data_IF_985423674663
#
_entry.id   IF_985423674663
#
_cell.length_a   1.000
_cell.length_b   1.000
_cell.length_c   1.000
_cell.angle_alpha   90.00
_cell.angle_beta   90.00
_cell.angle_gamma   90.00
#
_symmetry.space_group_name_H-M   'P 1'
#
loop_
_entity.id
_entity.type
_entity.pdbx_description
1 polymer ?
#
# COMPACT_ATOMS: atom_id res chain seq x y z
N UNK A 1 31.10 7.94 22.35
CA UNK A 1 30.62 7.85 21.02
C UNK A 1 29.78 6.66 21.03
N UNK A 2 28.97 6.37 20.27
CA UNK A 2 27.80 4.94 20.04
C UNK A 2 28.98 4.30 19.86
N UNK A 3 28.72 2.44 20.13
CA UNK A 3 29.12 1.57 19.62
C UNK A 3 29.22 1.63 18.32
N UNK A 4 28.34 1.82 17.81
CA UNK A 4 27.67 1.86 16.77
C UNK A 4 28.62 2.97 15.25
N UNK A 5 29.12 3.57 16.11
CA UNK A 5 29.74 4.47 14.96
C UNK A 5 31.26 3.83 15.18
N UNK A 6 31.93 3.22 15.84
CA UNK A 6 33.26 2.59 15.93
C UNK A 6 33.45 1.14 14.28
N UNK A 7 31.74 0.78 14.18
CA UNK A 7 32.19 -0.11 12.75
C UNK A 7 32.18 0.53 11.46
N UNK A 8 31.98 1.89 11.43
CA UNK A 8 31.68 2.42 10.05
C UNK A 8 33.06 3.52 9.76
N UNK A 9 33.90 2.23 8.64
CA UNK A 9 34.82 3.23 7.95
C UNK A 9 34.61 4.13 7.45
N UNK A 10 35.39 5.24 7.78
CA UNK A 10 34.49 6.77 7.17
C UNK A 10 35.29 6.96 6.00
N UNK A 11 36.57 6.37 5.39
CA UNK A 11 37.26 6.47 4.41
C UNK A 11 36.62 5.27 2.94
N UNK A 12 35.83 4.63 3.55
CA UNK A 12 35.10 3.75 3.00
C UNK A 12 33.69 4.23 2.16
N UNK A 13 33.22 5.04 1.39
CA UNK A 13 31.97 5.44 0.78
C UNK A 13 31.45 4.03 -0.10
N UNK A 14 30.74 3.51 1.00
CA UNK A 14 29.94 2.45 0.36
C UNK A 14 29.28 3.01 -0.94
N UNK A 15 28.57 2.38 -1.99
CA UNK A 15 27.55 3.28 -3.46
C UNK A 15 26.54 2.78 -3.07
N UNK A 16 25.49 3.41 -3.82
CA UNK A 16 24.18 3.07 -3.24
C UNK A 16 23.67 1.26 -3.36
N UNK A 17 24.03 0.52 -3.96
CA UNK A 17 24.34 -0.71 -4.01
C UNK A 17 24.87 -1.29 -2.99
N UNK A 18 25.96 -0.78 -2.20
CA UNK A 18 26.43 -1.37 -1.20
C UNK A 18 25.96 -1.08 0.11
N UNK A 19 25.58 -0.09 0.27
CA UNK A 19 25.05 0.19 1.72
C UNK A 19 23.20 0.63 1.48
N UNK A 20 22.43 0.74 0.69
CA UNK A 20 21.74 1.41 0.59
C UNK A 20 20.32 0.95 -0.08
N UNK A 21 20.65 0.00 -1.34
CA UNK A 21 19.44 -0.95 -1.89
C UNK A 21 18.89 -1.25 -1.19
N UNK A 22 17.57 -0.93 -1.58
CA UNK A 22 16.74 -1.80 -0.81
C UNK A 22 16.81 -3.73 -1.39
N UNK A 23 16.51 -4.51 -0.37
CA UNK A 23 16.96 -6.02 -1.17
C UNK A 23 15.27 -5.90 -1.49
N UNK A 24 15.79 -6.32 -2.71
CA UNK A 24 14.47 -6.80 -3.70
C UNK A 24 13.32 -7.86 -2.85
N UNK A 25 14.16 -8.83 -2.05
CA UNK A 25 13.30 -9.61 -1.62
C UNK A 25 12.31 -9.73 -0.33
N UNK A 26 12.90 -8.04 -0.03
CA UNK A 26 11.81 -7.23 0.78
C UNK A 26 11.00 -6.57 0.31
N UNK A 27 10.27 -6.62 -1.00
CA UNK A 27 9.31 -5.70 -1.68
C UNK A 27 8.27 -6.79 -1.58
N UNK A 28 7.42 -6.49 -1.27
CA UNK A 28 5.72 -7.08 -1.78
C UNK A 28 5.81 -8.24 -2.68
N UNK A 29 5.42 -9.31 -2.54
CA UNK A 29 5.40 -9.91 -3.98
C UNK A 29 3.80 -9.09 -4.93
N UNK A 30 3.71 -8.67 -6.25
CA UNK A 30 2.86 -7.66 -6.82
C UNK A 30 1.92 -9.00 -7.15
N UNK A 31 1.32 -10.14 -6.36
CA UNK A 31 0.33 -10.71 -6.82
C UNK A 31 -0.66 -10.88 -5.82
N UNK A 32 -2.01 -11.23 -5.96
CA UNK A 32 -3.05 -11.96 -5.12
C UNK A 32 -2.90 -12.41 -3.43
N UNK A 33 -3.81 -12.27 -2.48
CA UNK A 33 -3.27 -13.02 -1.59
C UNK A 33 -4.10 -14.40 -1.98
N UNK A 34 -3.41 -15.23 -1.57
CA UNK A 34 -4.05 -17.03 -2.15
C UNK A 34 -4.38 -17.90 -0.76
N UNK A 35 -5.06 -18.45 -0.36
CA UNK A 35 -5.51 -19.35 0.25
C UNK A 35 -4.37 -20.08 1.41
N UNK A 36 -3.34 -20.29 0.77
CA UNK A 36 -2.27 -20.82 0.91
C UNK A 36 -1.31 -19.85 1.83
N UNK A 37 -1.40 -18.37 1.52
CA UNK A 37 -0.82 -17.50 2.17
C UNK A 37 -1.75 -17.03 3.33
N UNK A 38 -3.38 -17.17 3.53
CA UNK A 38 -3.87 -16.74 4.45
C UNK A 38 -3.80 -18.01 5.65
N UNK A 39 -3.55 -18.96 4.77
CA UNK A 39 -3.48 -20.23 5.85
C UNK A 39 -1.76 -20.07 6.73
N UNK A 40 -0.64 -19.64 5.97
CA UNK A 40 0.82 -19.12 6.35
C UNK A 40 0.53 -18.07 7.34
N UNK A 41 -0.25 -17.38 7.34
CA UNK A 41 -0.25 -15.66 7.92
C UNK A 41 -1.38 -15.76 9.14
N UNK A 42 -2.30 -17.21 9.40
CA UNK A 42 -3.37 -17.06 9.99
C UNK A 42 -4.38 -16.00 10.19
N UNK A 43 -4.73 -15.73 8.44
CA UNK A 43 -5.71 -14.68 8.36
C UNK A 43 -6.88 -15.28 7.67
N UNK A 44 -8.03 -14.48 8.04
CA UNK A 44 -8.97 -15.06 7.89
C UNK A 44 -10.22 -14.15 6.72
N UNK A 45 -10.88 -14.50 5.58
CA UNK A 45 -11.46 -14.05 5.18
C UNK A 45 -12.81 -13.74 5.83
N UNK A 46 -13.60 -12.61 5.73
CA UNK A 46 -14.98 -12.22 6.31
C UNK A 46 -15.84 -12.82 5.41
N UNK A 47 -17.21 -13.99 5.61
CA UNK A 47 -18.01 -14.75 5.09
C UNK A 47 -18.65 -14.10 4.32
N UNK A 48 -18.58 -12.83 4.29
CA UNK A 48 -20.38 -11.85 3.52
C UNK A 48 -19.34 -11.25 2.41
N UNK A 49 -18.31 -10.69 2.74
CA UNK A 49 -17.96 -9.60 1.50
C UNK A 49 -16.36 -10.98 0.78
N UNK A 50 -16.16 -11.44 1.47
CA UNK A 50 -14.65 -11.99 1.39
C UNK A 50 -13.11 -11.14 1.44
N UNK A 51 -13.53 -10.48 2.15
CA UNK A 51 -12.37 -9.60 2.30
C UNK A 51 -11.74 -10.04 3.72
N UNK A 52 -10.19 -9.81 3.47
CA UNK A 52 -9.37 -10.13 4.20
C UNK A 52 -9.18 -9.39 5.81
N UNK A 53 -9.46 -10.20 7.21
CA UNK A 53 -9.44 -9.18 7.92
C UNK A 53 -8.05 -9.46 8.84
N UNK A 54 -7.63 -8.51 8.74
CA UNK A 54 -6.69 -8.12 9.39
C UNK A 54 -6.37 -7.30 10.53
N UNK A 55 -6.31 -8.07 12.03
CA UNK A 55 -6.38 -7.38 13.08
C UNK A 55 -4.58 -6.43 13.27
N UNK A 56 -4.24 -6.17 12.64
CA UNK A 56 -2.55 -5.61 12.88
C UNK A 56 -1.91 -5.60 11.87
N UNK A 57 -0.69 -4.33 11.42
CA UNK A 57 -0.28 -4.38 10.26
C UNK A 57 1.21 -5.75 10.66
N UNK A 58 1.31 -6.32 11.72
CA UNK A 58 2.32 -7.60 11.47
C UNK A 58 1.40 -8.86 10.94
N UNK A 59 -0.27 -8.55 11.03
CA UNK A 59 -0.51 -9.74 10.29
C UNK A 59 -0.52 -9.70 8.87
N UNK A 60 -0.46 -8.55 7.85
CA UNK A 60 -0.25 -7.92 7.03
C UNK A 60 1.32 -8.84 6.78
N UNK A 61 2.55 -8.14 7.56
CA UNK A 61 3.92 -8.41 7.25
C UNK A 61 4.35 -10.06 7.50
N UNK A 62 3.27 -10.94 8.11
CA UNK A 62 3.77 -12.69 8.07
C UNK A 62 3.34 -12.59 6.79
N UNK A 63 2.14 -12.10 6.50
CA UNK A 63 1.16 -12.70 5.36
C UNK A 63 2.19 -12.58 4.06
N UNK A 64 2.87 -11.42 3.94
CA UNK A 64 3.87 -10.81 2.72
C UNK A 64 5.22 -11.39 2.48
N UNK A 65 5.51 -11.74 4.00
CA UNK A 65 6.88 -12.02 4.23
C UNK A 65 7.79 -11.01 4.43
N UNK A 66 7.57 -9.97 5.22
CA UNK A 66 8.21 -8.96 5.16
C UNK A 66 8.74 -8.32 6.55
N UNK A 67 9.87 -9.15 7.25
CA UNK A 67 10.55 -8.34 8.28
C UNK A 67 10.26 -6.76 8.93
N UNK A 68 9.49 -7.00 10.06
CA UNK A 68 9.00 -6.16 11.12
C UNK A 68 10.32 -4.87 10.87
N UNK A 69 11.56 -5.09 11.25
CA UNK A 69 12.56 -3.74 11.37
C UNK A 69 12.57 -3.41 9.61
N UNK A 70 12.07 -4.02 8.44
CA UNK A 70 12.33 -3.37 6.95
C UNK A 70 11.71 -2.01 7.15
N UNK A 71 12.49 -0.88 6.84
CA UNK A 71 11.80 0.15 6.32
C UNK A 71 10.69 0.22 5.25
N UNK A 72 10.55 -0.73 4.49
CA UNK A 72 8.98 -1.26 3.83
C UNK A 72 8.02 -1.39 4.65
N UNK A 73 8.40 -1.60 6.14
CA UNK A 73 7.27 -2.23 6.69
C UNK A 73 6.38 -0.46 7.40
N UNK A 74 7.23 0.11 7.78
CA UNK A 74 6.91 1.54 7.85
C UNK A 74 6.09 2.60 6.71
N UNK A 75 7.09 2.32 5.16
CA UNK A 75 6.20 2.90 4.12
C UNK A 75 4.44 2.28 3.95
N UNK A 76 4.61 0.83 4.64
CA UNK A 76 3.36 -0.03 4.08
C UNK A 76 1.69 0.60 4.85
N UNK A 77 2.26 1.25 6.15
CA UNK A 77 1.24 1.81 7.19
C UNK A 77 0.66 2.98 6.18
N UNK A 78 1.01 3.49 4.88
CA UNK A 78 0.45 4.31 4.24
C UNK A 78 -1.03 3.73 4.15
N UNK A 79 -0.49 2.55 2.50
CA UNK A 79 -1.91 1.53 2.52
C UNK A 79 -2.52 1.30 3.03
N UNK A 80 -2.00 0.42 4.34
CA UNK A 80 -2.79 -0.33 5.03
C UNK A 80 -3.73 0.12 6.14
N UNK A 81 -3.04 1.80 6.15
CA UNK A 81 -4.34 2.34 7.34
C UNK A 81 -5.59 2.78 6.28
N UNK A 82 -5.44 3.05 4.68
CA UNK A 82 -6.33 3.10 3.66
C UNK A 82 -7.30 1.77 3.97
N UNK A 83 -6.57 0.75 3.79
CA UNK A 83 -7.41 -0.63 3.94
C UNK A 83 -7.80 -1.41 5.08
N UNK A 84 -7.27 -0.37 6.20
CA UNK A 84 -7.88 -0.89 7.76
C UNK A 84 -9.48 0.03 7.42
N UNK A 85 -9.04 1.41 7.19
CA UNK A 85 -10.37 2.14 6.99
C UNK A 85 -11.64 0.93 6.47
N UNK A 86 -11.33 0.76 4.88
CA UNK A 86 -12.08 0.35 4.26
C UNK A 86 -12.76 -1.24 4.65
N UNK A 87 -11.86 -2.08 6.28
CA UNK A 87 -12.75 -3.24 6.55
C UNK A 87 -13.26 -2.88 7.30
N UNK A 88 -12.86 -1.72 8.31
CA UNK A 88 -13.52 -1.52 9.49
C UNK A 88 -15.23 -0.59 8.76
N UNK A 89 -15.25 0.45 8.28
CA UNK A 89 -16.42 0.88 7.86
C UNK A 89 -16.56 0.94 5.97
N UNK A 90 -15.90 -0.20 5.25
CA UNK A 90 -16.32 -0.23 3.82
C UNK A 90 -17.60 -0.97 3.98
N UNK A 91 -17.92 -2.14 4.98
CA UNK A 91 -18.84 -2.88 4.63
C UNK A 91 -20.53 -2.25 3.76
N UNK A 92 -20.76 -1.13 3.83
CA UNK A 92 -22.33 -0.46 3.32
C UNK A 92 -21.34 -0.29 2.09
N UNK A 93 -20.77 0.96 2.37
CA UNK A 93 -20.35 1.21 0.62
C UNK A 93 -19.90 0.23 -0.41
N UNK A 94 -18.98 -1.07 -0.09
CA UNK A 94 -18.88 -2.51 -0.54
C UNK A 94 -19.72 -3.11 -1.26
N UNK A 95 -20.69 -3.07 -0.34
CA UNK A 95 -21.78 -3.74 -1.01
C UNK A 95 -22.66 -2.90 -1.70
N UNK A 96 -22.85 -2.04 -1.62
CA UNK A 96 -23.54 -0.89 -2.50
C UNK A 96 -22.73 0.01 -3.76
N UNK A 97 -21.33 -0.79 -4.13
CA UNK A 97 -20.54 -0.50 -4.90
C UNK A 97 -20.67 -1.45 -6.07
N UNK A 98 -21.00 -3.01 -5.49
CA UNK A 98 -21.10 -4.32 -5.64
C UNK A 98 -22.13 -4.21 -6.64
N UNK A 99 -23.66 -3.39 -5.84
CA UNK A 99 -25.03 -3.66 -6.21
C UNK A 99 -25.16 -2.37 -7.54
N UNK A 100 -24.68 -1.85 -7.46
CA UNK A 100 -24.67 -1.21 -8.62
C UNK A 100 -23.43 -1.12 -10.09
N UNK A 101 -22.77 -1.99 -9.57
CA UNK A 101 -21.53 -2.85 -10.47
C UNK A 101 -20.14 -1.38 -10.58
N UNK A 102 -20.31 -0.70 -9.69
CA UNK A 102 -19.48 0.68 -10.15
C UNK A 102 -17.99 -0.02 -9.21
N UNK A 103 -17.12 0.95 -9.24
CA UNK A 103 -16.13 1.35 -8.18
C UNK A 103 -16.47 1.71 -6.70
N UNK A 104 -16.38 0.91 -5.88
CA UNK A 104 -15.75 2.12 -4.90
C UNK A 104 -14.53 3.01 -4.77
N UNK A 105 -15.26 4.45 -4.10
CA UNK A 105 -14.36 5.19 -4.47
C UNK A 105 -13.93 6.04 -3.04
N UNK A 106 -12.75 5.95 -2.70
CA UNK A 106 -12.51 6.46 -1.42
C UNK A 106 -11.56 7.76 -1.31
N UNK A 107 -12.19 8.97 -0.95
CA UNK A 107 -10.93 10.28 -1.24
C UNK A 107 -10.24 10.33 -0.15
N UNK A 108 -9.10 10.77 -0.37
CA UNK A 108 -8.11 10.65 0.68
C UNK A 108 -7.62 12.18 0.80
N UNK A 109 -7.96 12.70 2.16
CA UNK A 109 -7.83 14.61 1.81
C UNK A 109 -6.77 14.71 3.24
N UNK A 110 -5.36 15.87 2.60
CA UNK A 110 -4.36 16.04 3.53
C UNK A 110 -3.27 15.17 2.89
N UNK A 111 -3.31 14.78 1.69
CA UNK A 111 -2.45 14.03 1.55
C UNK A 111 -1.00 15.23 0.76
N UNK A 112 0.23 14.89 1.34
CA UNK A 112 1.62 14.99 0.90
C UNK A 112 2.41 14.71 0.91
N UNK A 113 3.16 14.05 1.73
CA UNK A 113 4.46 13.33 1.89
C UNK A 113 4.19 11.77 0.88
N UNK A 114 2.95 11.42 1.62
CA UNK A 114 2.08 10.13 1.01
C UNK A 114 1.93 9.66 -0.35
N UNK A 115 2.14 11.40 -1.56
CA UNK A 115 2.14 10.95 -2.89
C UNK A 115 3.70 11.21 -3.61
N UNK A 116 4.31 10.98 -2.50
CA UNK A 116 5.67 10.16 -3.27
C UNK A 116 5.69 8.98 -3.41
N UNK A 117 4.99 7.81 -3.00
CA UNK A 117 4.42 6.82 -3.01
C UNK A 117 3.55 6.13 -3.10
N UNK A 118 3.11 6.84 -4.66
CA UNK A 118 1.34 6.31 -5.15
C UNK A 118 1.50 5.21 -5.44
N UNK A 119 2.69 4.58 -5.94
CA UNK A 119 2.99 3.13 -6.26
C UNK A 119 2.92 2.03 -5.58
N UNK A 120 3.04 2.41 -3.80
CA UNK A 120 2.95 1.62 -2.96
C UNK A 120 1.05 1.14 -2.59
N UNK A 121 0.39 2.35 -3.15
CA UNK A 121 -1.32 1.96 -3.15
C UNK A 121 -1.81 1.01 -3.87
N UNK A 122 -0.76 0.82 -5.42
CA UNK A 122 -1.60 -0.91 -5.63
C UNK A 122 -1.64 -2.07 -4.55
N UNK A 123 -0.73 -2.11 -3.35
CA UNK A 123 -0.69 -3.12 -2.34
C UNK A 123 -2.24 -3.46 -2.21
N UNK A 124 -2.86 -2.88 -1.78
CA UNK A 124 -4.63 -2.35 -1.47
C UNK A 124 -5.43 -3.20 -2.59
N UNK A 125 -5.28 -3.46 -3.41
CA UNK A 125 -5.56 -4.27 -4.82
C UNK A 125 -5.40 -5.52 -4.23
N UNK A 126 -4.27 -6.03 -3.93
CA UNK A 126 -4.02 -7.50 -3.90
C UNK A 126 -4.41 -7.89 -2.42
N UNK A 127 -5.23 -6.89 -1.32
CA UNK A 127 -5.68 -7.48 -0.43
C UNK A 127 -7.18 -6.97 -0.47
N UNK A 128 -7.71 -6.78 -1.68
CA UNK A 128 -9.49 -6.84 -1.71
C UNK A 128 -9.86 -8.13 -2.39
N UNK A 129 -11.07 -8.16 -2.55
CA UNK A 129 -12.01 -9.62 -3.06
C UNK A 129 -11.26 -9.07 -4.61
N UNK A 130 -11.54 -10.12 -5.44
CA UNK A 130 -11.29 -9.93 -6.75
C UNK A 130 -12.30 -9.64 -7.77
N UNK A 131 -13.60 -9.43 -7.14
CA UNK A 131 -15.45 -9.03 -7.76
C UNK A 131 -15.37 -7.62 -7.31
N UNK A 132 -14.15 -6.88 -6.42
CA UNK A 132 -13.99 -5.34 -5.94
C UNK A 132 -13.34 -4.83 -6.82
N UNK A 133 -13.93 -3.54 -7.40
CA UNK A 133 -12.99 -2.44 -7.73
C UNK A 133 -13.03 -1.09 -7.08
N UNK A 134 -11.86 -1.48 -6.55
CA UNK A 134 -11.43 0.51 -5.75
C UNK A 134 -11.14 1.77 -6.48
N UNK A 135 -11.59 2.67 -6.69
CA UNK A 135 -10.96 3.71 -6.95
C UNK A 135 -10.15 5.07 -5.50
N UNK A 136 -9.42 5.11 -5.98
CA UNK A 136 -8.77 6.26 -4.33
C UNK A 136 -8.50 7.30 -5.28
N UNK A 137 -9.17 8.53 -4.59
CA UNK A 137 -9.06 9.90 -5.45
C UNK A 137 -8.32 10.96 -4.42
N UNK A 138 -7.09 11.16 -4.65
CA UNK A 138 -6.07 12.08 -3.34
C UNK A 138 -6.41 13.49 -3.72
N UNK A 139 -6.95 14.28 -2.79
CA UNK A 139 -7.44 15.48 -2.81
C UNK A 139 -6.47 16.03 -1.80
N UNK A 140 -5.50 16.73 -2.87
CA UNK A 140 -4.20 17.82 -2.34
C UNK A 140 -4.37 18.92 -2.92
N UNK A 141 -3.94 19.88 -2.43
CA UNK A 141 -3.67 21.18 -2.30
C UNK A 141 -2.12 21.28 -3.82
N UNK A 142 -2.66 22.26 -4.41
CA UNK A 142 -1.45 22.30 -6.12
C UNK A 142 0.10 22.35 -5.91
N UNK A 143 0.40 23.45 -4.53
CA UNK A 143 1.46 23.93 -3.86
C UNK A 143 1.95 22.82 -3.14
N UNK A 144 1.56 21.80 -2.85
CA UNK A 144 1.96 20.26 -2.49
C UNK A 144 2.28 19.09 -3.17
N UNK A 145 1.78 19.10 -4.71
CA UNK A 145 2.17 18.37 -5.30
C UNK A 145 3.53 17.96 -5.27
N UNK A 146 3.89 16.55 -5.44
CA UNK A 146 5.16 16.44 -5.63
C UNK A 146 5.36 16.84 -7.22
N UNK A 147 6.84 17.04 -7.65
CA UNK A 147 7.03 17.18 -9.07
C UNK A 147 6.79 16.07 -9.71
N UNK A 148 6.80 14.49 -9.17
CA UNK A 148 6.70 13.76 -9.91
C UNK A 148 5.54 13.19 -10.40
N UNK A 149 4.25 14.21 -9.31
CA UNK A 149 2.77 14.11 -9.79
C UNK A 149 2.77 15.37 -10.56
N UNK A 150 3.39 16.08 -11.16
CA UNK A 150 2.99 17.50 -11.63
C UNK A 150 2.63 16.87 -13.28
N UNK A 151 3.48 15.76 -13.89
CA UNK A 151 3.69 15.66 -14.97
C UNK A 151 2.21 14.41 -15.04
N UNK A 152 1.57 13.97 -13.92
CA UNK A 152 0.48 13.31 -13.95
C UNK A 152 -1.10 14.23 -13.87
N UNK A 153 -0.77 15.44 -13.11
CA UNK A 153 -1.62 16.40 -13.14
C UNK A 153 -2.30 17.21 -14.79
N UNK A 154 -0.89 17.73 -15.34
CA UNK A 154 -0.76 18.02 -16.40
C UNK A 154 -1.59 17.25 -17.75
N UNK A 155 -1.75 15.64 -17.51
CA UNK A 155 -2.16 14.89 -18.37
C UNK A 155 -3.22 14.17 -18.08
N UNK A 156 -4.07 14.82 -16.99
CA UNK A 156 -5.44 14.25 -16.33
C UNK A 156 -5.33 12.66 -16.16
N UNK A 157 -4.01 12.16 -16.05
CA UNK A 157 -3.76 10.68 -15.94
C UNK A 157 -4.63 10.07 -14.71
N UNK A 158 -5.54 8.76 -14.46
CA UNK A 158 -5.45 7.69 -14.43
C UNK A 158 -4.89 6.68 -14.51
N UNK A 159 -4.16 6.36 -13.12
CA UNK A 159 -3.32 5.06 -12.92
C UNK A 159 -4.44 4.08 -12.92
N UNK A 160 -4.67 3.34 -13.94
CA UNK A 160 -5.56 2.17 -14.35
C UNK A 160 -4.82 0.79 -13.69
N UNK A 161 -5.13 0.39 -12.56
CA UNK A 161 -4.51 -1.37 -12.38
C UNK A 161 -5.66 -2.48 -12.37
N UNK A 162 -5.77 -3.26 -12.86
CA UNK A 162 -6.54 -4.75 -12.56
C UNK A 162 -7.17 -4.61 -11.55
N UNK A 163 -8.88 -4.03 -11.08
CA UNK A 163 -9.86 -3.28 -10.31
C UNK A 163 -9.34 -2.21 -9.31
N UNK A 164 -8.15 -1.55 -9.70
CA UNK A 164 -8.10 -0.26 -8.94
C UNK A 164 -7.80 0.99 -9.83
N UNK A 165 -7.99 1.75 -9.28
CA UNK A 165 -7.57 3.08 -10.29
C UNK A 165 -7.39 4.37 -9.09
N UNK A 166 -6.20 5.26 -9.77
CA UNK A 166 -5.68 6.08 -8.74
C UNK A 166 -5.59 7.53 -9.65
N UNK A 167 -6.01 8.48 -9.05
CA UNK A 167 -6.55 10.21 -9.48
C UNK A 167 -6.46 11.16 -8.48
N UNK A 168 -5.86 11.93 -9.19
CA UNK A 168 -5.45 13.56 -8.62
C UNK A 168 -6.09 13.90 -8.88
#
# INVERSE_FOLDING_TARGET
GSESAKQIDIMKRLSFVDGFALDRTLIPPESDVTDDDCVRGNVKRESENNMLQLNSWEDYYKLRGIPMESPIALLMTFPLTIYYAIQKYGAVPATVAKMLQRPMRVHVVGVEKELNFLDMFKEISFLLPDDMKLEIVFIVREDMLPQSCMDFVESKNKIDLPNFSLSL
#
